data_IF_912203714618
#
_entry.id   IF_912203714618
#
_cell.length_a   1.000
_cell.length_b   1.000
_cell.length_c   1.000
_cell.angle_alpha   90.00
_cell.angle_beta   90.00
_cell.angle_gamma   90.00
#
_symmetry.space_group_name_H-M   'P 1'
#
loop_
_entity.id
_entity.type
_entity.pdbx_description
1 polymer ?
#
# COMPACT_ATOMS: atom_id res chain seq x y z
N UNK A 1 51.30 -17.35 3.12
CA UNK A 1 50.34 -17.34 2.36
C UNK A 1 49.09 -17.54 2.85
N UNK A 2 48.90 -18.20 4.20
CA UNK A 2 47.23 -18.11 4.86
C UNK A 2 46.25 -16.70 5.42
N UNK A 3 47.72 -15.96 5.96
CA UNK A 3 47.39 -14.56 6.25
C UNK A 3 47.01 -13.73 4.72
N UNK A 4 47.07 -13.87 3.98
CA UNK A 4 46.81 -13.06 3.01
C UNK A 4 45.43 -13.15 2.23
N UNK A 5 45.27 -14.42 2.29
CA UNK A 5 43.83 -15.10 1.92
C UNK A 5 42.85 -14.11 3.02
N UNK A 6 42.82 -14.36 4.24
CA UNK A 6 42.08 -14.28 5.32
C UNK A 6 41.89 -12.22 5.11
N UNK A 7 42.97 -11.79 5.01
CA UNK A 7 42.94 -10.40 5.12
C UNK A 7 42.10 -9.37 4.04
N UNK A 8 42.09 -10.82 2.98
CA UNK A 8 41.39 -10.30 1.55
C UNK A 8 40.19 -10.42 1.86
N UNK A 9 39.57 -11.76 2.42
CA UNK A 9 38.03 -12.04 2.60
C UNK A 9 37.61 -11.22 3.76
N UNK A 10 38.49 -10.31 4.72
CA UNK A 10 37.82 -9.32 5.50
C UNK A 10 37.32 -8.24 5.04
N UNK A 11 38.75 -7.96 3.74
CA UNK A 11 38.09 -6.77 3.26
C UNK A 11 36.84 -6.77 2.38
N UNK A 12 37.02 -7.92 1.52
CA UNK A 12 35.38 -7.90 1.02
C UNK A 12 34.44 -8.14 1.41
N UNK A 13 34.07 -8.85 2.79
CA UNK A 13 33.39 -8.19 3.95
C UNK A 13 32.90 -6.80 4.35
N UNK A 14 33.92 -6.24 4.53
CA UNK A 14 33.68 -4.96 5.02
C UNK A 14 33.58 -3.81 3.71
N UNK A 15 33.97 -3.97 2.49
CA UNK A 15 33.60 -3.61 1.16
C UNK A 15 31.78 -3.74 1.08
N UNK A 16 31.59 -5.55 0.98
CA UNK A 16 29.97 -5.43 1.09
C UNK A 16 29.55 -4.73 2.11
N UNK A 17 30.12 -4.77 3.37
CA UNK A 17 28.70 -4.56 4.69
C UNK A 17 28.51 -2.63 4.51
N UNK A 18 29.60 -1.94 3.74
CA UNK A 18 29.77 -0.73 3.75
C UNK A 18 28.81 -0.05 2.58
N UNK A 19 28.87 -1.12 1.07
CA UNK A 19 27.94 -1.07 0.14
C UNK A 19 26.58 -1.43 0.52
N UNK A 20 26.06 -2.21 1.30
CA UNK A 20 24.43 -2.50 1.99
C UNK A 20 24.08 -1.47 2.86
N UNK A 21 25.61 -0.88 3.58
CA UNK A 21 24.66 0.28 4.21
C UNK A 21 24.44 1.64 4.02
N UNK A 22 25.38 1.67 2.68
CA UNK A 22 24.80 2.87 1.55
C UNK A 22 23.56 2.57 1.10
N UNK A 23 23.66 1.60 0.83
CA UNK A 23 21.86 1.13 -0.32
C UNK A 23 20.79 1.43 0.95
N UNK A 24 21.23 1.08 1.66
CA UNK A 24 19.77 0.85 3.27
C UNK A 24 19.91 2.66 3.57
N UNK A 25 20.81 3.10 3.88
CA UNK A 25 20.75 4.62 4.05
C UNK A 25 19.64 5.42 2.53
N UNK A 26 20.43 4.65 1.39
CA UNK A 26 19.90 5.53 0.25
C UNK A 26 17.94 5.15 -0.01
N UNK A 27 17.63 3.74 0.30
CA UNK A 27 16.21 3.62 0.61
C UNK A 27 15.85 4.22 1.67
N UNK A 28 16.38 4.62 2.87
CA UNK A 28 15.49 5.50 3.98
C UNK A 28 15.43 7.15 3.63
N UNK A 29 16.67 7.30 3.24
CA UNK A 29 16.27 8.79 2.20
C UNK A 29 14.82 8.75 1.38
N UNK A 30 14.95 7.64 0.47
CA UNK A 30 14.10 7.87 -0.38
C UNK A 30 12.70 7.70 0.36
N UNK A 31 12.35 6.54 1.22
CA UNK A 31 11.16 6.79 1.79
C UNK A 31 10.35 7.87 2.71
N UNK A 32 11.57 8.53 3.08
CA UNK A 32 11.48 9.75 3.95
C UNK A 32 10.80 11.01 3.26
N UNK A 33 11.61 10.94 1.53
CA UNK A 33 10.74 11.67 0.42
C UNK A 33 9.56 11.29 0.52
N UNK A 34 9.33 10.01 0.21
CA UNK A 34 8.13 9.55 -0.68
C UNK A 34 6.88 9.87 0.30
N UNK A 35 7.46 9.94 2.04
CA UNK A 35 6.73 9.71 3.00
C UNK A 35 5.75 11.24 3.01
N UNK A 36 6.78 11.94 3.78
CA UNK A 36 6.53 13.64 3.47
C UNK A 36 5.50 14.06 1.92
N UNK A 37 6.37 13.75 0.53
CA UNK A 37 4.62 13.58 -0.25
C UNK A 37 3.83 13.12 -0.41
N UNK A 38 3.22 11.86 0.43
CA UNK A 38 2.31 11.05 0.87
C UNK A 38 1.34 11.91 1.78
N UNK A 39 2.06 12.10 2.54
CA UNK A 39 1.65 12.71 4.37
C UNK A 39 1.13 14.08 3.41
N UNK A 40 1.40 14.47 2.31
CA UNK A 40 0.81 16.07 1.56
C UNK A 40 -0.39 15.84 0.98
N UNK A 41 -0.69 14.30 1.00
CA UNK A 41 -2.05 13.77 -0.20
C UNK A 41 -3.01 13.29 0.92
N UNK A 42 -2.66 12.59 1.91
CA UNK A 42 -3.00 12.30 2.92
C UNK A 42 -3.93 13.06 4.24
N UNK A 43 -2.96 14.39 4.45
CA UNK A 43 -3.04 15.12 5.43
C UNK A 43 -3.89 14.49 6.71
N UNK A 44 -3.43 13.74 7.03
CA UNK A 44 -3.98 12.65 8.55
C UNK A 44 -5.16 11.98 8.09
N UNK A 45 -6.00 12.30 7.27
CA UNK A 45 -7.51 11.73 6.80
C UNK A 45 -7.30 10.37 6.51
N UNK A 46 -6.51 9.75 7.00
CA UNK A 46 -6.40 8.25 6.70
C UNK A 46 -7.60 7.20 6.82
N UNK A 47 -8.37 7.47 8.07
CA UNK A 47 -9.66 6.71 8.49
C UNK A 47 -10.39 7.05 7.10
N UNK A 48 -10.51 7.74 6.32
CA UNK A 48 -11.32 8.32 5.34
C UNK A 48 -10.55 7.23 3.98
N UNK A 49 -9.61 7.27 3.71
CA UNK A 49 -8.77 6.58 2.57
C UNK A 49 -8.75 4.87 2.70
N UNK A 50 -8.86 4.78 4.21
CA UNK A 50 -9.18 3.18 4.30
C UNK A 50 -10.66 3.05 4.19
N UNK A 51 -11.53 3.88 4.02
CA UNK A 51 -13.21 3.82 4.04
C UNK A 51 -13.04 3.57 2.43
N UNK A 52 -12.47 4.71 2.02
CA UNK A 52 -12.78 4.55 0.29
C UNK A 52 -12.06 3.27 -0.56
N UNK A 53 -10.65 2.50 0.38
CA UNK A 53 -10.49 1.25 -0.21
C UNK A 53 -11.41 0.29 -0.54
N UNK A 54 -13.30 0.65 0.46
CA UNK A 54 -13.81 -0.79 0.31
C UNK A 54 -13.22 -2.22 0.29
N UNK A 55 -12.38 -2.65 1.54
CA UNK A 55 -12.41 -3.30 1.78
C UNK A 55 -12.88 -4.80 1.92
N UNK A 56 -13.24 -6.16 1.40
CA UNK A 56 -13.68 -6.99 1.86
C UNK A 56 -13.54 -7.63 2.84
N UNK A 57 -14.28 -7.65 4.03
CA UNK A 57 -14.88 -8.02 4.98
C UNK A 57 -15.78 -9.37 5.38
N UNK A 58 -15.19 -10.44 6.20
CA UNK A 58 -15.82 -11.49 6.14
C UNK A 58 -17.12 -11.21 7.02
N UNK A 59 -18.06 -12.66 6.39
CA UNK A 59 -19.64 -11.71 6.54
C UNK A 59 -19.96 -11.82 8.06
N UNK A 60 -19.19 -13.21 8.94
CA UNK A 60 -19.84 -12.67 10.20
C UNK A 60 -19.11 -11.48 10.87
N UNK A 61 -18.34 -10.65 10.25
CA UNK A 61 -17.89 -9.64 10.90
C UNK A 61 -18.97 -8.29 10.34
N UNK A 62 -19.63 -8.52 9.39
CA UNK A 62 -20.27 -7.54 8.79
C UNK A 62 -22.08 -7.75 9.83
N UNK A 63 -22.36 -9.63 10.14
CA UNK A 63 -23.67 -9.46 11.14
C UNK A 63 -23.25 -8.96 12.14
N UNK A 64 -22.05 -9.13 12.74
CA UNK A 64 -21.43 -8.60 14.44
C UNK A 64 -21.82 -6.43 14.03
N UNK A 65 -21.45 -5.84 13.14
CA UNK A 65 -21.76 -4.81 13.06
C UNK A 65 -22.57 -3.91 12.72
N UNK A 66 -23.67 -5.23 11.94
CA UNK A 66 -25.19 -4.77 11.82
C UNK A 66 -25.73 -4.78 13.63
N UNK A 67 -25.60 -6.05 13.62
CA UNK A 67 -26.63 -6.60 14.94
C UNK A 67 -26.09 -5.16 16.15
N UNK A 68 -24.45 -5.15 16.36
CA UNK A 68 -24.39 -3.83 17.48
C UNK A 68 -24.93 -2.53 17.32
N UNK A 69 -24.64 -2.05 15.68
CA UNK A 69 -24.98 -0.59 14.91
C UNK A 69 -23.81 -0.33 15.25
N UNK A 70 -22.19 -0.87 15.51
CA UNK A 70 -21.28 -0.44 15.25
C UNK A 70 -20.87 -0.57 14.54
N UNK A 71 -20.11 1.01 14.02
CA UNK A 71 -18.99 1.16 12.83
C UNK A 71 -18.08 0.63 13.86
N UNK A 72 -17.35 0.49 12.56
CA UNK A 72 -15.88 -0.22 13.07
C UNK A 72 -15.32 0.99 13.82
N UNK A 73 -14.55 0.44 14.91
CA UNK A 73 -13.73 1.32 15.12
C UNK A 73 -12.82 2.76 14.33
N UNK A 74 -13.33 4.09 14.42
CA UNK A 74 -12.60 4.65 13.48
C UNK A 74 -10.86 4.65 13.71
N UNK A 75 -10.12 4.59 14.94
CA UNK A 75 -9.24 4.03 15.24
C UNK A 75 -8.42 3.03 14.26
N UNK A 76 -9.26 1.68 14.07
CA UNK A 76 -9.07 0.59 13.10
C UNK A 76 -8.82 1.23 11.70
N UNK A 77 -9.51 1.86 11.04
CA UNK A 77 -9.09 2.62 9.95
C UNK A 77 -8.68 3.65 9.86
N UNK A 78 -7.97 4.14 10.38
CA UNK A 78 -7.25 5.23 10.85
C UNK A 78 -5.70 4.30 11.13
N UNK A 79 -5.62 3.61 11.46
CA UNK A 79 -4.17 2.96 11.44
C UNK A 79 -4.23 1.81 10.05
N UNK A 80 -5.32 1.27 9.83
CA UNK A 80 -5.20 0.89 8.66
C UNK A 80 -4.87 1.83 7.40
N UNK A 81 -5.22 3.02 6.87
CA UNK A 81 -4.74 3.84 6.12
C UNK A 81 -3.79 4.93 6.51
N UNK A 82 -3.25 4.52 7.80
CA UNK A 82 -1.51 4.75 8.33
C UNK A 82 -0.55 3.56 7.69
N UNK A 83 -0.63 2.42 8.07
CA UNK A 83 -0.01 1.44 7.16
C UNK A 83 0.23 1.15 5.77
N UNK A 84 -0.82 1.45 5.14
CA UNK A 84 -0.98 1.47 3.79
C UNK A 84 0.41 2.58 3.06
N UNK A 85 -0.53 3.84 4.01
CA UNK A 85 0.46 4.89 3.55
C UNK A 85 1.96 4.67 4.12
N UNK A 86 2.57 4.28 4.38
CA UNK A 86 3.79 3.69 5.32
C UNK A 86 4.22 2.52 4.26
N UNK A 87 3.48 1.78 3.74
CA UNK A 87 3.59 0.87 3.02
C UNK A 87 4.42 1.34 1.50
N UNK A 88 3.56 2.40 0.85
CA UNK A 88 3.95 2.74 -0.10
C UNK A 88 5.20 4.01 -0.14
N UNK A 89 5.35 4.56 0.90
CA UNK A 89 6.58 5.16 1.75
C UNK A 89 7.88 4.15 1.60
N UNK A 90 7.99 2.65 2.11
CA UNK A 90 8.94 1.51 1.50
C UNK A 90 8.96 0.91 0.53
N UNK A 91 7.77 1.50 -0.29
CA UNK A 91 7.59 0.35 -1.89
C UNK A 91 7.81 1.49 -2.76
N UNK A 92 8.77 1.71 -3.42
CA UNK A 92 8.69 3.08 -4.51
C UNK A 92 8.36 2.60 -5.51
N UNK A 93 8.27 1.10 -6.29
CA UNK A 93 7.20 0.64 -7.58
C UNK A 93 6.08 0.90 -6.88
N UNK A 94 5.34 0.46 -6.41
CA UNK A 94 3.90 0.84 -5.88
C UNK A 94 3.21 1.99 -5.44
N UNK A 95 4.52 3.07 -4.69
CA UNK A 95 4.14 4.18 -4.68
C UNK A 95 3.81 5.39 -5.95
N UNK A 96 4.97 4.31 -6.83
CA UNK A 96 4.86 5.45 -8.43
C UNK A 96 3.52 5.14 -9.42
N UNK A 97 2.92 3.95 -8.90
CA UNK A 97 1.77 3.14 -9.43
C UNK A 97 0.73 4.14 -8.89
N UNK A 98 0.33 4.18 -7.55
CA UNK A 98 -0.04 5.17 -6.96
C UNK A 98 -0.35 6.62 -7.43
N UNK A 99 0.69 6.97 -7.66
CA UNK A 99 0.53 8.52 -7.83
C UNK A 99 0.68 8.96 -9.51
N UNK A 100 0.74 7.55 -10.42
CA UNK A 100 0.51 7.80 -11.71
C UNK A 100 -0.62 7.48 -12.14
N UNK A 101 -1.63 6.49 -10.75
CA UNK A 101 -2.90 6.62 -11.59
C UNK A 101 -3.49 7.52 -11.46
N UNK A 102 -2.87 8.90 -9.80
CA UNK A 102 -3.64 9.64 -9.66
C UNK A 102 -3.49 10.78 -10.33
N UNK A 103 -2.15 10.65 -11.37
CA UNK A 103 -2.10 11.85 -12.24
C UNK A 103 -2.75 11.25 -13.51
N UNK A 104 -2.90 10.21 -13.78
CA UNK A 104 -3.67 9.96 -15.06
C UNK A 104 -5.00 10.00 -14.75
N UNK A 105 -6.04 10.46 -13.70
CA UNK A 105 -6.90 11.22 -13.74
C UNK A 105 -7.02 12.42 -13.87
N UNK A 106 -5.97 13.05 -13.65
CA UNK A 106 -5.97 14.42 -14.33
C UNK A 106 -5.71 15.40 -12.77
N UNK A 107 -5.73 14.46 -11.58
CA UNK A 107 -5.59 15.47 -10.14
C UNK A 107 -4.15 15.55 -9.78
N UNK A 108 -3.64 16.34 -8.75
CA UNK A 108 -2.53 16.97 -8.50
C UNK A 108 -2.67 16.34 -6.85
N UNK A 109 -1.38 16.13 -6.64
CA UNK A 109 -1.12 15.96 -5.04
C UNK A 109 -1.97 16.67 -3.80
N UNK A 110 -2.02 17.97 -4.08
CA UNK A 110 -3.06 19.05 -3.17
C UNK A 110 -4.21 18.76 -2.92
N UNK A 111 -4.82 18.03 -4.23
CA UNK A 111 -6.50 17.48 -4.00
C UNK A 111 -6.56 16.33 -2.91
N UNK A 112 -5.55 15.77 -2.37
CA UNK A 112 -6.17 14.85 -1.38
C UNK A 112 -6.21 13.99 -1.98
N UNK A 113 -7.33 13.13 -0.40
CA UNK A 113 -7.97 12.05 -0.02
C UNK A 113 -9.42 11.99 -1.18
N UNK A 114 -9.62 13.50 -1.12
CA UNK A 114 -11.05 14.00 -1.73
C UNK A 114 -10.54 12.93 -3.17
N UNK A 115 -9.43 13.25 -3.82
CA UNK A 115 -9.37 13.49 -5.38
C UNK A 115 -9.08 11.52 -5.49
N UNK A 116 -8.97 10.82 -4.04
CA UNK A 116 -8.20 8.94 -4.21
C UNK A 116 -9.88 8.87 -4.00
N UNK A 117 -10.70 9.36 -3.39
CA UNK A 117 -12.23 8.80 -2.76
C UNK A 117 -13.17 8.89 -4.59
N UNK A 118 -13.07 9.45 -5.45
CA UNK A 118 -13.64 10.05 -6.83
C UNK A 118 -12.72 9.06 -7.32
N UNK A 119 -11.98 8.71 -7.51
CA UNK A 119 -11.24 7.54 -8.33
C UNK A 119 -11.40 5.97 -7.69
N UNK A 120 -11.76 6.12 -6.58
CA UNK A 120 -11.78 4.67 -6.30
C UNK A 120 -13.36 4.66 -6.39
N UNK A 121 -13.99 5.05 -6.36
CA UNK A 121 -15.96 5.19 -6.83
C UNK A 121 -16.14 5.11 -8.15
N UNK A 122 -14.54 5.77 -8.88
CA UNK A 122 -14.87 5.93 -10.33
C UNK A 122 -14.77 4.10 -11.12
N UNK A 123 -13.52 3.82 -10.48
CA UNK A 123 -12.65 2.42 -10.87
C UNK A 123 -13.99 1.33 -10.05
N UNK A 124 -15.08 2.07 -9.60
CA UNK A 124 -15.83 0.40 -9.14
C UNK A 124 -16.43 0.01 -10.18
N UNK A 125 -16.79 0.84 -11.47
CA UNK A 125 -17.84 0.14 -12.23
C UNK A 125 -17.00 -0.68 -13.46
N UNK A 126 -17.40 -1.67 -13.58
CA UNK A 126 -16.92 -2.88 -14.23
C UNK A 126 -16.63 -2.65 -15.83
N UNK A 127 -17.46 -1.26 -16.52
CA UNK A 127 -17.58 -1.01 -17.92
C UNK A 127 -16.53 0.31 -17.68
N UNK A 128 -15.62 0.38 -16.97
CA UNK A 128 -14.36 1.60 -17.24
C UNK A 128 -13.32 1.10 -17.92
N UNK A 129 -12.92 1.40 -18.77
CA UNK A 129 -11.39 1.07 -19.61
C UNK A 129 -10.37 1.46 -18.71
N UNK A 130 -10.58 2.12 -18.00
CA UNK A 130 -9.54 2.18 -16.79
C UNK A 130 -9.69 1.71 -15.75
N UNK A 131 -9.84 0.60 -15.69
CA UNK A 131 -10.58 -0.33 -14.38
C UNK A 131 -9.36 -0.93 -13.41
N UNK A 132 -9.42 0.44 -12.09
CA UNK A 132 -8.67 0.04 -10.98
C UNK A 132 -7.57 0.07 -10.77
N UNK A 133 -6.42 0.86 -11.62
CA UNK A 133 -5.32 1.32 -11.07
C UNK A 133 -4.66 1.29 -10.03
N UNK A 134 -5.66 2.21 -9.05
CA UNK A 134 -5.53 2.93 -8.10
C UNK A 134 -6.46 1.61 -6.91
N UNK A 135 -6.86 1.00 -6.96
CA UNK A 135 -7.41 0.41 -6.39
C UNK A 135 -6.87 -1.27 -6.09
N UNK A 136 -6.00 -1.71 -7.45
CA UNK A 136 -5.18 -2.75 -7.57
C UNK A 136 -4.15 -2.26 -6.82
N UNK A 137 -3.35 -1.30 -6.44
CA UNK A 137 -2.29 -0.50 -6.19
C UNK A 137 -2.92 -0.91 -4.64
N UNK A 138 -3.83 -0.45 -4.02
CA UNK A 138 -4.24 -0.34 -2.44
C UNK A 138 -4.60 -1.64 -1.90
N UNK A 139 -5.09 -2.94 -3.21
CA UNK A 139 -5.52 -3.92 -2.75
C UNK A 139 -3.61 -4.68 -2.93
N UNK A 140 -2.90 -4.34 -3.70
CA UNK A 140 -2.16 -5.53 -3.47
C UNK A 140 -1.09 -5.15 -1.86
N UNK A 141 -1.10 -3.46 -1.61
CA UNK A 141 -0.53 -2.85 -0.20
C UNK A 141 -0.94 -3.85 1.03
N UNK A 142 -2.54 -3.33 1.30
CA UNK A 142 -3.58 -4.32 1.89
C UNK A 142 -2.88 -6.06 1.98
N UNK A 143 -2.73 -7.02 1.08
CA UNK A 143 -2.37 -8.31 0.82
C UNK A 143 -0.97 -8.15 1.42
N UNK A 144 -0.11 -7.47 1.31
CA UNK A 144 1.63 -7.21 1.27
C UNK A 144 1.41 -7.13 3.07
N UNK A 145 0.70 -6.25 3.51
CA UNK A 145 0.44 -5.82 4.82
C UNK A 145 0.21 -7.20 5.86
N UNK A 146 -1.14 -7.79 5.01
CA UNK A 146 -1.92 -8.98 5.82
C UNK A 146 -1.06 -10.37 5.71
N UNK A 147 -0.48 -10.30 4.83
CA UNK A 147 0.87 -11.71 4.26
C UNK A 147 2.15 -11.52 5.24
N UNK A 148 2.90 -10.50 5.62
CA UNK A 148 3.54 -9.81 6.63
C UNK A 148 3.95 -9.95 7.97
N UNK A 149 2.42 -9.70 8.16
CA UNK A 149 2.58 -8.74 9.99
C UNK A 149 0.90 -9.56 10.29
N UNK A 150 0.47 -9.86 11.71
CA UNK A 150 -0.73 -10.02 12.35
C UNK A 150 -0.99 -8.41 12.68
N UNK A 151 -1.87 -7.85 11.92
CA UNK A 151 -2.04 -6.24 12.42
C UNK A 151 -3.80 -6.43 12.90
N UNK A 152 -4.04 -5.91 13.74
CA UNK A 152 -5.48 -5.92 14.56
C UNK A 152 -6.59 -5.08 13.77
N UNK A 153 -5.78 -4.37 12.84
CA UNK A 153 -6.98 -3.13 12.01
C UNK A 153 -7.54 -4.04 11.21
N UNK A 154 -6.53 -4.91 10.33
CA UNK A 154 -6.85 -5.75 9.59
C UNK A 154 -7.83 -7.14 10.25
N UNK A 155 -7.78 -7.37 11.39
CA UNK A 155 -8.04 -8.73 12.27
C UNK A 155 -9.92 -9.39 11.09
N UNK A 156 -10.47 -8.06 10.67
CA UNK A 156 -11.96 -8.73 10.01
C UNK A 156 -11.88 -8.80 8.32
N UNK A 157 -10.74 -8.59 8.14
CA UNK A 157 -10.67 -8.61 6.56
C UNK A 157 -10.37 -9.34 5.85
N UNK A 158 -10.65 -10.35 5.05
CA UNK A 158 -11.09 -11.03 4.36
C UNK A 158 -9.54 -11.33 3.40
N UNK A 159 -8.62 -12.00 3.91
CA UNK A 159 -7.37 -11.71 2.97
C UNK A 159 -7.84 -12.48 1.68
N UNK A 160 -8.56 -13.90 2.16
CA UNK A 160 -8.15 -14.82 0.79
C UNK A 160 -9.05 -14.11 -0.35
N UNK A 161 -10.17 -12.73 -0.22
CA UNK A 161 -11.15 -12.13 -0.91
C UNK A 161 -10.14 -10.55 -1.77
N UNK A 162 -9.05 -10.77 -0.83
CA UNK A 162 -8.15 -9.74 -1.42
C UNK A 162 -7.45 -10.20 -2.08
N UNK A 163 -7.23 -10.85 -1.95
CA UNK A 163 -6.15 -11.96 -2.89
C UNK A 163 -6.89 -12.40 -4.07
N UNK A 164 -7.79 -12.90 -4.34
CA UNK A 164 -8.63 -13.02 -5.69
C UNK A 164 -8.86 -11.60 -6.07
N UNK A 165 -9.14 -10.52 -5.60
CA UNK A 165 -9.46 -9.52 -6.28
C UNK A 165 -8.30 -8.69 -7.05
N UNK A 166 -6.58 -9.06 -6.68
CA UNK A 166 -5.48 -8.56 -6.73
C UNK A 166 -5.36 -9.38 -7.88
N UNK A 167 -5.82 -10.77 -7.84
CA UNK A 167 -5.70 -11.77 -9.09
C UNK A 167 -6.00 -11.23 -10.10
N UNK A 168 -7.61 -11.31 -9.93
CA UNK A 168 -8.89 -10.49 -10.87
C UNK A 168 -8.25 -9.44 -11.89
N UNK A 169 -7.61 -8.76 -10.73
CA UNK A 169 -7.66 -7.20 -11.63
C UNK A 169 -6.40 -7.44 -12.43
N UNK A 170 -5.59 -7.75 -11.96
CA UNK A 170 -4.39 -8.10 -12.85
C UNK A 170 -4.72 -8.67 -13.68
N UNK A 171 -5.25 -9.85 -14.13
CA UNK A 171 -5.29 -10.49 -15.26
C UNK A 171 -6.55 -9.63 -16.11
N UNK A 172 -7.13 -8.59 -15.62
CA UNK A 172 -8.11 -7.81 -16.62
C UNK A 172 -7.04 -6.84 -16.84
N UNK A 173 -6.36 -5.83 -16.32
CA UNK A 173 -5.28 -4.99 -16.73
C UNK A 173 -4.00 -5.53 -17.96
N UNK A 174 -4.06 -6.79 -18.05
CA UNK A 174 -2.98 -7.38 -18.60
C UNK A 174 -3.69 -7.83 -19.84
N UNK A 175 -5.20 -7.98 -19.86
CA UNK A 175 -5.76 -8.01 -21.30
C UNK A 175 -6.14 -6.86 -21.99
N UNK A 176 -6.20 -5.91 -21.43
CA UNK A 176 -6.26 -4.44 -21.53
C UNK A 176 -5.47 -3.90 -22.63
N UNK A 177 -4.19 -4.30 -22.37
CA UNK A 177 -2.59 -4.19 -23.36
C UNK A 177 -2.68 -4.55 -24.78
#
# INVERSE_FOLDING_TARGET
MPFLIVLVVLAALCVGLLVWFRSKRKALKQADVMNALLEGIFKGRFAEFAHAIDLPYHESALEDDIISGAERPDADMHQAGRLIMGYFAHNPAEAALFLKSFKDNGFSPEDGVDAIYDILNYEHFHENPNYGPLRLVCYRAVEALMTNNVLPCFKSVDRARVSEMVTEMTRMQAAAR
#
